data_IF_035694772379
#
_entry.id   IF_035694772379
#
_cell.length_a   1.000
_cell.length_b   1.000
_cell.length_c   1.000
_cell.angle_alpha   90.00
_cell.angle_beta   90.00
_cell.angle_gamma   90.00
#
_symmetry.space_group_name_H-M   'P 1'
#
loop_
_entity.id
_entity.type
_entity.pdbx_description
1 polymer ?
#
# COMPACT_ATOMS: atom_id res chain seq x y z
N UNK A 1 34.47 -1.61 -25.73
CA UNK A 1 33.60 -1.85 -25.17
C UNK A 1 33.07 -1.57 -23.63
N UNK A 2 33.27 -0.13 -23.82
CA UNK A 2 32.76 0.87 -22.64
C UNK A 2 31.58 0.08 -21.69
N UNK A 3 32.10 -0.37 -20.40
CA UNK A 3 31.03 -1.19 -19.62
C UNK A 3 30.12 0.26 -18.69
N UNK A 4 29.22 0.66 -19.30
CA UNK A 4 28.34 1.31 -18.39
C UNK A 4 28.26 1.64 -17.44
N UNK A 5 29.16 2.18 -16.74
CA UNK A 5 28.86 1.71 -15.14
C UNK A 5 27.34 2.60 -15.01
N UNK A 6 26.98 1.72 -14.22
CA UNK A 6 25.30 2.35 -14.27
C UNK A 6 25.08 2.88 -13.17
N UNK A 7 24.76 4.24 -12.88
CA UNK A 7 24.65 4.86 -12.08
C UNK A 7 24.11 4.44 -10.87
N UNK A 8 24.63 4.54 -9.94
CA UNK A 8 23.61 3.89 -8.54
C UNK A 8 22.23 4.61 -8.51
N UNK A 9 21.86 5.80 -8.80
CA UNK A 9 20.67 6.48 -8.23
C UNK A 9 19.65 5.55 -9.89
N UNK A 10 19.98 4.93 -10.85
CA UNK A 10 19.18 4.34 -12.07
C UNK A 10 19.25 3.29 -11.02
N UNK A 11 20.13 2.38 -10.58
CA UNK A 11 19.80 0.95 -9.80
C UNK A 11 18.35 1.01 -9.16
N UNK A 12 18.58 1.81 -8.02
CA UNK A 12 17.82 2.71 -7.00
C UNK A 12 16.59 2.58 -7.47
N UNK A 13 16.70 3.80 -8.89
CA UNK A 13 15.24 4.20 -9.08
C UNK A 13 14.73 2.67 -10.22
N UNK A 14 15.16 2.40 -10.48
CA UNK A 14 14.60 0.70 -11.07
C UNK A 14 14.24 -0.51 -10.29
N UNK A 15 14.90 0.17 -9.00
CA UNK A 15 14.55 -1.68 -8.10
C UNK A 15 13.11 -0.90 -7.09
N UNK A 16 12.71 0.25 -6.90
CA UNK A 16 12.09 0.98 -6.30
C UNK A 16 11.08 0.99 -7.26
N UNK A 17 10.88 1.48 -8.44
CA UNK A 17 9.82 1.17 -10.00
C UNK A 17 8.74 -0.21 -9.27
N UNK A 18 9.98 -1.47 -9.86
CA UNK A 18 9.38 -2.33 -9.51
C UNK A 18 8.93 -2.61 -8.35
N UNK A 19 9.45 -2.37 -6.88
CA UNK A 19 8.61 -2.66 -6.12
C UNK A 19 7.17 -2.13 -5.93
N UNK A 20 7.47 -0.64 -5.96
CA UNK A 20 5.93 -0.05 -6.36
C UNK A 20 4.99 -0.65 -7.37
N UNK A 21 5.62 -1.31 -8.18
CA UNK A 21 4.42 -2.32 -9.20
C UNK A 21 3.91 -3.03 -8.62
N UNK A 22 4.94 -3.91 -7.65
CA UNK A 22 4.75 -5.14 -6.97
C UNK A 22 3.42 -4.94 -6.11
N UNK A 23 3.71 -3.96 -4.87
CA UNK A 23 2.87 -3.43 -4.20
C UNK A 23 1.63 -3.35 -4.07
N UNK A 24 1.10 -2.24 -5.67
CA UNK A 24 -0.10 -2.55 -7.00
C UNK A 24 -0.41 -4.04 -7.05
N UNK A 25 -0.07 -5.12 -7.45
CA UNK A 25 -0.69 -6.14 -7.70
C UNK A 25 -0.74 -7.00 -5.99
N UNK A 26 -0.25 -6.86 -4.98
CA UNK A 26 -0.55 -7.46 -3.78
C UNK A 26 -1.61 -6.60 -3.38
N UNK A 27 -1.68 -5.12 -3.47
CA UNK A 27 -3.12 -4.87 -3.11
C UNK A 27 -4.63 -4.93 -3.83
N UNK A 28 -4.29 -5.63 -5.10
CA UNK A 28 -5.38 -6.64 -5.89
C UNK A 28 -5.77 -7.97 -5.81
N UNK A 29 -4.27 -8.97 -4.80
CA UNK A 29 -4.58 -10.23 -3.97
C UNK A 29 -5.45 -10.30 -2.60
N UNK A 30 -5.01 -8.81 -1.84
CA UNK A 30 -5.71 -8.80 -0.50
C UNK A 30 -7.09 -8.17 -0.95
N UNK A 31 -7.88 -7.48 -2.03
CA UNK A 31 -9.00 -7.08 -2.32
C UNK A 31 -9.79 -8.73 -2.78
N UNK A 32 -8.99 -9.22 -4.04
CA UNK A 32 -9.83 -10.29 -4.29
C UNK A 32 -9.43 -11.57 -2.83
N UNK A 33 -8.94 -11.66 -2.19
CA UNK A 33 -9.21 -12.36 -0.76
C UNK A 33 -9.80 -11.91 0.25
N UNK A 34 -10.37 -10.60 0.24
CA UNK A 34 -11.33 -10.44 0.84
C UNK A 34 -12.80 -10.56 0.12
N UNK A 35 -12.62 -10.52 -1.05
CA UNK A 35 -14.01 -10.61 -2.04
C UNK A 35 -14.53 -12.68 -1.51
N UNK A 36 -13.39 -13.48 -1.80
CA UNK A 36 -13.53 -14.94 -1.24
C UNK A 36 -13.73 -15.24 -0.24
N UNK A 37 -13.24 -14.28 0.78
CA UNK A 37 -13.84 -14.24 2.30
C UNK A 37 -15.09 -14.14 2.51
N UNK A 38 -15.42 -13.02 1.79
CA UNK A 38 -16.82 -12.86 2.26
C UNK A 38 -18.05 -13.69 1.13
N UNK A 39 -17.76 -14.41 0.26
CA UNK A 39 -18.29 -15.41 -0.28
C UNK A 39 -18.53 -16.60 0.60
N UNK A 40 -17.59 -16.52 1.01
CA UNK A 40 -17.04 -17.65 2.41
C UNK A 40 -18.06 -17.56 3.41
N UNK A 41 -17.84 -16.74 4.24
CA UNK A 41 -18.98 -15.89 4.97
C UNK A 41 -20.12 -16.53 4.57
N UNK A 42 -20.86 -15.85 3.81
CA UNK A 42 -22.38 -15.72 3.62
C UNK A 42 -22.94 -17.37 3.07
N UNK A 43 -22.02 -18.50 2.63
CA UNK A 43 -21.87 -19.77 2.35
C UNK A 43 -22.03 -20.55 3.80
N UNK A 44 -21.55 -20.34 4.39
CA UNK A 44 -20.94 -21.12 5.59
C UNK A 44 -21.86 -20.73 6.61
N UNK A 45 -22.54 -19.71 6.71
CA UNK A 45 -23.29 -19.11 7.77
C UNK A 45 -22.48 -18.34 9.02
N UNK A 46 -21.03 -17.85 8.95
CA UNK A 46 -20.38 -17.61 9.77
C UNK A 46 -21.08 -16.51 10.36
N UNK A 47 -20.32 -16.27 12.03
CA UNK A 47 -20.97 -14.89 12.41
C UNK A 47 -20.38 -13.63 12.01
N UNK A 48 -21.72 -12.69 11.55
CA UNK A 48 -21.15 -11.40 11.09
C UNK A 48 -20.10 -10.76 11.83
N UNK A 49 -20.20 -10.75 13.28
CA UNK A 49 -18.86 -9.85 13.84
C UNK A 49 -17.77 -10.30 13.27
N UNK A 50 -17.13 -11.85 13.01
CA UNK A 50 -16.16 -12.69 12.84
C UNK A 50 -15.53 -11.58 11.19
N UNK A 51 -16.74 -12.29 10.29
CA UNK A 51 -16.70 -11.11 9.07
C UNK A 51 -16.37 -10.27 9.11
N UNK A 52 -17.08 -9.36 9.53
CA UNK A 52 -16.70 -7.80 9.89
C UNK A 52 -15.26 -7.54 10.46
N UNK A 53 -14.73 -8.27 11.35
CA UNK A 53 -13.13 -8.05 12.05
C UNK A 53 -12.31 -8.35 11.04
N UNK A 54 -12.53 -9.43 10.43
CA UNK A 54 -12.26 -10.05 9.11
C UNK A 54 -11.60 -9.27 7.88
N UNK A 55 -12.81 -8.38 7.44
CA UNK A 55 -12.55 -7.84 6.39
C UNK A 55 -11.83 -6.29 6.70
N UNK A 56 -11.77 -5.82 8.53
CA UNK A 56 -11.35 -4.35 8.53
C UNK A 56 -9.63 -4.42 8.84
N UNK A 57 -9.51 -5.74 9.23
CA UNK A 57 -8.12 -6.81 8.78
C UNK A 57 -7.24 -6.57 7.52
N UNK A 58 -8.06 -7.10 6.16
CA UNK A 58 -7.77 -6.96 5.21
C UNK A 58 -7.54 -5.24 4.89
N UNK A 59 -8.57 -4.30 5.37
CA UNK A 59 -8.37 -3.25 4.71
C UNK A 59 -7.35 -2.41 5.27
N UNK A 60 -7.21 -2.72 6.46
CA UNK A 60 -5.63 -2.10 7.24
C UNK A 60 -4.66 -2.53 6.57
N UNK A 61 -4.52 -3.82 6.33
CA UNK A 61 -3.08 -4.20 5.96
C UNK A 61 -2.95 -3.91 4.12
N UNK A 62 -3.87 -3.32 3.71
CA UNK A 62 -3.65 -2.62 2.69
C UNK A 62 -3.68 -1.21 2.63
N UNK A 63 -4.52 -0.41 3.63
CA UNK A 63 -3.52 0.53 3.95
C UNK A 63 -1.89 0.93 4.21
N UNK A 64 -1.53 -0.21 5.03
CA UNK A 64 -0.35 -0.58 5.58
C UNK A 64 0.70 -0.32 4.22
N UNK A 65 0.80 -1.36 2.97
CA UNK A 65 1.10 -1.22 1.75
C UNK A 65 1.09 -0.54 0.90
N UNK A 66 -0.18 0.38 1.24
CA UNK A 66 -0.42 1.88 0.28
C UNK A 66 0.59 2.92 1.01
N UNK A 67 0.83 2.83 2.17
CA UNK A 67 1.64 4.06 2.83
C UNK A 67 2.72 3.53 2.50
N UNK A 68 3.59 2.51 2.40
CA UNK A 68 5.34 2.13 1.91
C UNK A 68 5.03 2.41 0.60
N UNK A 69 4.35 2.23 -0.64
CA UNK A 69 4.20 2.79 -1.94
C UNK A 69 3.86 4.13 -1.78
N UNK A 70 3.30 5.00 -1.06
CA UNK A 70 3.22 6.32 -0.61
C UNK A 70 4.73 7.03 -0.44
N UNK A 71 5.92 6.24 0.19
CA UNK A 71 7.17 6.75 0.42
C UNK A 71 7.83 6.27 -0.09
N UNK A 72 7.72 5.18 -1.46
CA UNK A 72 8.29 4.77 -2.32
C UNK A 72 8.07 5.84 -3.80
N UNK A 73 7.16 6.11 -3.98
CA UNK A 73 6.74 6.99 -5.02
C UNK A 73 7.18 8.83 -4.54
N UNK A 74 7.52 9.13 -3.61
CA UNK A 74 8.17 10.26 -3.15
C UNK A 74 9.60 10.45 -3.37
N UNK A 75 10.09 8.73 -3.20
CA UNK A 75 11.42 8.86 -3.70
C UNK A 75 11.85 8.86 -4.51
N UNK A 76 10.91 7.95 -5.60
CA UNK A 76 10.98 7.79 -6.46
C UNK A 76 10.81 9.17 -7.53
N UNK A 77 10.16 10.17 -7.36
CA UNK A 77 10.02 11.20 -7.38
C UNK A 77 11.58 12.42 -7.11
N UNK A 78 11.68 12.48 -6.12
CA UNK A 78 13.09 12.76 -5.98
C UNK A 78 14.70 12.33 -6.71
N UNK A 79 14.08 11.33 -6.94
CA UNK A 79 15.27 10.56 -7.77
C UNK A 79 15.28 10.69 -9.22
N UNK A 80 14.21 10.78 -9.79
CA UNK A 80 14.04 11.50 -11.06
C UNK A 80 14.68 12.92 -10.87
N UNK A 81 14.40 14.08 -10.15
CA UNK A 81 14.99 15.13 -10.28
C UNK A 81 16.40 15.10 -10.08
N UNK A 82 17.34 14.44 -9.43
CA UNK A 82 18.90 14.26 -9.00
C UNK A 82 19.18 13.52 -10.43
N UNK A 83 18.82 12.71 -11.21
CA UNK A 83 18.76 11.81 -12.32
C UNK A 83 18.68 13.33 -13.67
N UNK A 84 18.26 13.88 -13.65
CA UNK A 84 17.53 14.84 -14.40
C UNK A 84 18.87 16.30 -14.17
N UNK A 85 19.00 16.56 -13.02
CA UNK A 85 20.13 17.25 -12.62
C UNK A 85 21.32 16.88 -12.97
N UNK A 86 21.40 15.63 -13.11
CA UNK A 86 22.85 15.09 -12.91
C UNK A 86 23.51 15.36 -11.63
N UNK A 87 22.79 15.42 -10.50
CA UNK A 87 23.11 15.64 -9.12
C UNK A 87 24.08 14.94 -8.49
N UNK A 88 25.48 14.43 -8.53
CA UNK A 88 26.04 13.51 -7.36
C UNK A 88 25.47 13.76 -6.07
N UNK A 89 24.36 13.36 -5.94
CA UNK A 89 23.44 12.87 -4.45
C UNK A 89 24.31 11.29 -4.53
N UNK A 90 24.01 10.92 -3.24
CA UNK A 90 24.42 9.25 -2.56
C UNK A 90 23.13 8.83 -2.95
N UNK A 91 22.97 7.49 -3.63
CA UNK A 91 22.11 6.55 -4.08
C UNK A 91 21.81 6.20 -2.42
N UNK A 92 20.80 4.86 -2.56
CA UNK A 92 20.51 4.44 -1.40
C UNK A 92 19.73 4.93 -0.05
N UNK A 93 19.42 6.50 -0.20
CA UNK A 93 18.83 6.67 0.83
C UNK A 93 17.32 6.49 1.46
N UNK A 94 16.51 5.62 0.86
CA UNK A 94 15.19 5.72 1.12
C UNK A 94 15.23 5.23 2.46
N UNK A 95 15.57 4.87 3.51
CA UNK A 95 15.80 4.61 4.73
C UNK A 95 16.24 5.42 5.44
N UNK A 96 17.35 6.07 5.13
CA UNK A 96 18.23 7.41 5.57
C UNK A 96 16.82 8.59 5.72
N UNK A 97 16.28 9.49 4.70
CA UNK A 97 15.84 10.14 4.22
C UNK A 97 14.05 10.08 4.95
N UNK A 98 13.41 8.55 4.43
CA UNK A 98 12.64 8.74 5.66
C UNK A 98 12.89 8.69 7.26
N UNK A 99 13.40 8.31 7.96
CA UNK A 99 13.99 8.67 9.15
C UNK A 99 14.34 10.26 9.59
N UNK A 100 14.76 10.60 8.46
CA UNK A 100 15.41 11.87 8.95
C UNK A 100 13.45 12.89 8.73
N UNK A 101 12.56 12.40 8.26
CA UNK A 101 11.17 12.93 7.97
C UNK A 101 10.30 12.63 8.66
N UNK A 102 10.79 11.37 9.09
CA UNK A 102 9.58 10.84 10.00
C UNK A 102 8.59 11.58 10.82
N UNK A 103 7.44 11.50 10.94
CA UNK A 103 6.67 12.16 11.93
C UNK A 103 6.86 11.40 13.38
N UNK A 104 6.25 11.50 14.72
CA UNK A 104 6.32 11.38 15.47
C UNK A 104 5.38 10.13 16.18
N UNK A 105 4.72 9.06 16.19
CA UNK A 105 4.24 7.92 16.54
C UNK A 105 2.68 8.24 15.89
N UNK A 106 2.76 9.20 16.36
CA UNK A 106 0.99 10.00 15.80
C UNK A 106 0.95 10.36 14.33
N UNK A 107 1.84 10.68 14.16
CA UNK A 107 2.05 11.29 12.41
C UNK A 107 2.27 9.96 11.54
N UNK A 108 2.81 8.72 12.54
CA UNK A 108 2.52 7.63 11.70
C UNK A 108 1.26 6.70 11.44
N UNK A 109 0.24 6.80 12.70
CA UNK A 109 -0.59 6.76 12.91
C UNK A 109 -1.81 6.88 11.89
N UNK A 110 -1.30 8.29 11.75
CA UNK A 110 -1.80 9.69 10.93
C UNK A 110 -1.85 9.05 9.09
N UNK A 111 -0.44 8.41 9.03
CA UNK A 111 -0.89 8.38 7.97
C UNK A 111 -1.19 7.28 6.85
N UNK A 112 -1.00 6.35 8.02
CA UNK A 112 -1.67 4.72 7.95
C UNK A 112 -3.32 4.80 7.87
N UNK A 113 -3.90 5.62 8.44
CA UNK A 113 -5.22 6.10 8.57
C UNK A 113 -5.37 6.93 6.91
N UNK A 114 -4.69 7.73 6.70
CA UNK A 114 -5.11 8.71 5.59
C UNK A 114 -4.80 7.44 4.23
N UNK A 115 -4.10 6.85 4.48
CA UNK A 115 -3.81 6.11 2.98
C UNK A 115 -4.76 4.54 3.10
N UNK A 116 -5.40 4.36 4.25
CA UNK A 116 -6.30 3.39 4.44
C UNK A 116 -7.66 3.78 3.70
N UNK A 117 -7.73 5.34 3.88
CA UNK A 117 -9.28 6.33 3.72
C UNK A 117 -9.07 6.82 2.33
N UNK A 118 -7.71 6.00 1.32
CA UNK A 118 -8.13 6.86 -0.06
C UNK A 118 -9.16 5.84 -0.91
N UNK A 119 -9.98 7.10 -1.73
CA UNK A 119 -11.41 6.01 -2.15
C UNK A 119 -11.02 4.59 -3.16
N UNK A 120 -9.63 4.83 -3.85
CA UNK A 120 -8.98 3.61 -4.43
C UNK A 120 -9.07 2.41 -3.39
N UNK A 121 -8.46 2.80 -1.93
CA UNK A 121 -8.72 1.30 -0.94
C UNK A 121 -10.08 1.62 -0.42
N UNK A 122 -10.44 2.06 0.23
CA UNK A 122 -11.57 2.07 0.51
C UNK A 122 -12.84 1.60 0.16
N UNK A 123 -12.91 1.76 -1.10
CA UNK A 123 -14.35 1.65 -1.74
C UNK A 123 -14.26 0.03 -1.22
N UNK A 124 -13.89 -0.87 -2.50
CA UNK A 124 -14.22 -2.32 -2.00
C UNK A 124 -14.64 -2.87 -0.48
N UNK A 125 -13.92 -2.53 0.39
CA UNK A 125 -14.19 -2.64 1.90
C UNK A 125 -15.13 -1.86 2.13
N UNK A 126 -15.66 -0.86 2.15
CA UNK A 126 -17.18 -0.19 2.36
C UNK A 126 -18.18 -1.12 1.81
N UNK A 127 -18.00 -1.19 0.27
CA UNK A 127 -18.92 -2.33 -0.20
C UNK A 127 -19.46 -3.57 0.19
N UNK A 128 -18.31 -4.25 0.71
CA UNK A 128 -18.40 -5.52 0.90
C UNK A 128 -19.23 -5.53 3.00
N UNK A 129 -18.26 -3.96 3.75
CA UNK A 129 -19.00 -4.31 4.92
C UNK A 129 -20.68 -4.15 4.69
N UNK A 130 -21.44 -2.98 3.48
CA UNK A 130 -22.66 -2.88 3.39
C UNK A 130 -23.56 -4.36 3.04
N UNK A 131 -22.92 -4.72 1.92
CA UNK A 131 -23.06 -6.11 1.55
C UNK A 131 -23.59 -7.52 2.75
N UNK A 132 -22.75 -7.57 3.51
CA UNK A 132 -22.29 -8.34 4.25
C UNK A 132 -23.99 -7.99 6.07
N UNK A 133 -24.00 -6.73 6.01
CA UNK A 133 -24.65 -6.15 7.27
C UNK A 133 -26.28 -6.47 6.47
N UNK A 134 -26.34 -5.86 5.03
CA UNK A 134 -27.42 -5.83 4.45
C UNK A 134 -28.16 -7.55 4.33
N UNK A 135 -27.68 -8.10 4.33
CA UNK A 135 -27.64 -9.59 3.91
C UNK A 135 -28.23 -10.21 5.75
N UNK A 136 -27.33 -9.39 6.34
CA UNK A 136 -27.70 -10.46 8.07
C UNK A 136 -28.90 -9.53 8.28
N UNK A 137 -29.32 -8.63 8.05
CA UNK A 137 -30.61 -7.53 8.63
C UNK A 137 -31.40 -8.56 7.88
N UNK A 138 -31.89 -8.80 6.58
CA UNK A 138 -32.46 -9.83 5.75
C UNK A 138 -32.57 -11.53 6.18
N UNK A 139 -31.92 -11.78 7.09
CA UNK A 139 -31.66 -13.18 7.79
C UNK A 139 -33.11 -12.85 9.11
#
# INVERSE_FOLDING_TARGET
MATSRSNPLNEEWQTLHQDYERYDRYSLLIKLAAILSSLIVIGLTIHLWVALIFILVLWLQEGIWRTVQARTSERLLTLEQLIKRDEQKAAMQFYSDWEATRHGTSGLIKEYMRNALRPTVAYPYIVLLAILVTIYMMK
#
